data_IF_544478040744
#
_entry.id   IF_544478040744
#
_cell.length_a   1.000
_cell.length_b   1.000
_cell.length_c   1.000
_cell.angle_alpha   90.00
_cell.angle_beta   90.00
_cell.angle_gamma   90.00
#
_symmetry.space_group_name_H-M   'P 1'
#
loop_
_entity.id
_entity.type
_entity.pdbx_description
1 polymer ?
#
# COMPACT_ATOMS: atom_id res chain seq x y z
N UNK A 1 1.24 -11.47 -27.94
CA UNK A 1 0.64 -11.23 -26.42
C UNK A 1 0.14 -9.58 -26.89
N UNK A 2 -0.98 -9.38 -26.83
CA UNK A 2 -1.46 -7.90 -26.99
C UNK A 2 -1.10 -7.17 -26.28
N UNK A 3 -0.66 -5.85 -27.14
CA UNK A 3 0.19 -5.01 -26.27
C UNK A 3 -1.20 -4.44 -25.19
N UNK A 4 -0.66 -4.01 -24.20
CA UNK A 4 -1.33 -3.81 -23.25
C UNK A 4 -1.92 -2.08 -23.50
N UNK A 5 -2.80 -1.53 -23.36
CA UNK A 5 -2.91 -0.27 -23.44
C UNK A 5 -2.12 0.57 -22.54
N UNK A 6 -1.01 1.35 -22.79
CA UNK A 6 -0.08 2.49 -22.08
C UNK A 6 -0.90 3.31 -20.96
N UNK A 7 -1.89 3.48 -21.47
CA UNK A 7 -2.96 4.10 -20.28
C UNK A 7 -3.41 3.93 -19.49
N UNK A 8 -3.13 2.85 -19.11
CA UNK A 8 -3.87 1.69 -18.06
C UNK A 8 -2.21 1.59 -17.10
N UNK A 9 -1.67 0.90 -17.43
CA UNK A 9 0.11 0.87 -17.26
C UNK A 9 0.47 2.30 -16.65
N UNK A 10 0.51 3.22 -17.14
CA UNK A 10 0.32 4.63 -15.97
C UNK A 10 -0.59 5.36 -15.28
N UNK A 11 -1.51 4.61 -15.35
CA UNK A 11 -3.03 4.67 -14.54
C UNK A 11 -2.61 4.08 -12.61
N UNK A 12 -1.73 3.63 -12.98
CA UNK A 12 -1.34 2.18 -11.70
C UNK A 12 -0.43 1.99 -11.48
N UNK A 13 0.25 1.64 -10.05
CA UNK A 13 1.56 0.60 -9.58
C UNK A 13 1.24 -0.71 -9.54
N UNK A 14 2.46 -1.02 -9.61
CA UNK A 14 2.44 -2.75 -9.48
C UNK A 14 3.58 -3.18 -8.64
N UNK A 15 2.83 -3.64 -7.47
CA UNK A 15 3.85 -4.02 -6.31
C UNK A 15 4.75 -4.85 -6.72
N UNK A 16 6.25 -4.57 -6.22
CA UNK A 16 7.26 -5.84 -6.34
C UNK A 16 8.17 -5.74 -5.31
N UNK A 17 7.90 -7.00 -4.83
CA UNK A 17 9.82 -7.15 -3.72
C UNK A 17 10.74 -6.29 -4.14
N UNK A 18 11.47 -5.30 -2.99
CA UNK A 18 12.59 -4.91 -3.54
C UNK A 18 13.66 -5.97 -4.56
N UNK A 19 13.49 -7.25 -3.56
CA UNK A 19 14.60 -8.14 -4.25
C UNK A 19 14.60 -8.70 -5.91
N UNK A 20 13.28 -8.91 -5.89
CA UNK A 20 12.63 -9.16 -7.79
C UNK A 20 12.65 -8.05 -8.56
N UNK A 21 11.99 -7.17 -8.23
CA UNK A 21 12.34 -5.59 -9.24
C UNK A 21 13.60 -5.06 -9.31
N UNK A 22 14.47 -5.60 -8.66
CA UNK A 22 16.47 -5.57 -8.05
C UNK A 22 16.77 -6.60 -9.88
N UNK A 23 16.24 -7.78 -9.51
CA UNK A 23 16.90 -8.96 -10.23
C UNK A 23 16.17 -9.82 -11.21
N UNK A 24 14.64 -9.00 -11.40
CA UNK A 24 13.83 -10.08 -12.14
C UNK A 24 13.01 -9.14 -13.21
N UNK A 25 12.54 -7.80 -12.25
CA UNK A 25 11.30 -7.68 -12.64
C UNK A 25 11.88 -6.01 -13.39
N UNK A 26 12.81 -5.37 -13.26
CA UNK A 26 13.28 -4.03 -13.40
C UNK A 26 13.33 -3.80 -15.22
N UNK A 27 13.84 -4.98 -16.06
CA UNK A 27 13.80 -4.27 -17.02
C UNK A 27 12.25 -4.72 -17.96
N UNK A 28 11.48 -5.88 -17.63
CA UNK A 28 10.49 -6.08 -18.08
C UNK A 28 9.19 -4.86 -17.35
N UNK A 29 9.48 -4.40 -15.98
CA UNK A 29 8.67 -2.81 -15.91
C UNK A 29 9.15 -1.75 -17.08
N UNK A 30 10.32 -1.31 -17.21
CA UNK A 30 10.88 -0.44 -18.13
C UNK A 30 9.87 -0.87 -19.53
N UNK A 31 10.26 -1.80 -20.22
CA UNK A 31 9.78 -2.09 -21.09
C UNK A 31 7.69 -1.97 -22.25
N UNK A 32 7.05 -2.58 -20.48
CA UNK A 32 6.06 -2.28 -20.70
C UNK A 32 5.96 -1.08 -20.14
N UNK A 33 6.57 -0.61 -19.57
CA UNK A 33 6.24 1.59 -18.81
C UNK A 33 5.26 1.28 -17.43
N UNK A 34 5.23 -0.20 -16.80
CA UNK A 34 4.48 -0.01 -15.67
C UNK A 34 5.55 0.57 -14.43
N UNK A 35 4.60 0.86 -13.85
CA UNK A 35 5.08 2.26 -12.77
C UNK A 35 5.07 0.98 -11.52
N UNK A 36 6.56 0.69 -10.54
CA UNK A 36 6.61 0.04 -9.82
C UNK A 36 5.51 0.71 -8.16
N UNK A 37 5.27 -0.44 -7.58
CA UNK A 37 5.44 0.19 -5.85
C UNK A 37 6.29 -0.84 -5.61
N UNK A 38 7.15 -0.01 -4.62
CA UNK A 38 8.57 -0.75 -4.08
C UNK A 38 8.24 -1.97 -2.75
N UNK A 39 8.60 -2.71 -2.72
CA UNK A 39 8.41 -3.31 -1.32
C UNK A 39 9.40 -3.35 -0.81
N UNK A 40 9.81 -2.88 0.71
CA UNK A 40 10.94 -2.67 1.01
C UNK A 40 11.09 -4.01 2.38
N UNK A 41 10.79 -5.29 1.80
CA UNK A 41 10.76 -6.48 2.61
C UNK A 41 12.14 -6.86 3.17
N UNK A 42 11.88 -7.90 3.89
CA UNK A 42 13.08 -9.33 4.43
C UNK A 42 13.93 -7.98 5.20
N UNK A 43 15.41 -7.90 4.72
CA UNK A 43 16.80 -7.59 5.44
C UNK A 43 16.92 -6.59 4.01
N UNK A 44 16.51 -6.08 3.40
CA UNK A 44 16.65 -4.90 2.21
C UNK A 44 17.61 -3.73 2.49
N UNK A 45 16.73 -3.57 3.74
CA UNK A 45 16.87 -2.36 4.27
C UNK A 45 18.28 -2.15 5.78
N UNK A 46 18.97 -3.41 5.70
CA UNK A 46 20.05 -3.56 6.56
C UNK A 46 21.20 -4.11 5.90
N UNK A 47 21.16 -4.36 4.70
CA UNK A 47 22.38 -5.93 4.20
C UNK A 47 22.24 -5.32 2.50
N UNK A 48 21.06 -4.40 1.86
CA UNK A 48 21.56 -3.85 0.68
C UNK A 48 22.66 -2.62 0.70
N UNK A 49 23.19 -2.33 -0.72
CA UNK A 49 23.71 -1.22 -0.70
C UNK A 49 23.28 -0.35 -0.84
N UNK A 50 23.20 0.93 -0.23
CA UNK A 50 22.74 2.40 -0.74
C UNK A 50 22.71 2.91 -1.88
N UNK A 51 23.66 2.35 -2.54
CA UNK A 51 23.64 2.99 -3.97
C UNK A 51 23.05 2.12 -4.93
N UNK A 52 22.52 0.75 -4.83
CA UNK A 52 21.55 0.62 -5.20
C UNK A 52 20.31 0.76 -5.19
N UNK A 53 19.96 1.42 -4.40
CA UNK A 53 18.10 1.91 -4.21
C UNK A 53 18.35 3.10 -5.41
N UNK A 54 19.84 3.85 -5.15
CA UNK A 54 19.70 5.53 -5.91
C UNK A 54 20.02 4.99 -7.22
N UNK A 55 20.56 3.54 -7.65
CA UNK A 55 21.16 2.77 -9.23
C UNK A 55 19.47 2.85 -9.76
N UNK A 56 18.78 2.23 -8.89
CA UNK A 56 17.27 1.74 -9.44
C UNK A 56 16.16 3.55 -9.20
N UNK A 57 16.70 4.48 -8.02
CA UNK A 57 15.60 5.68 -8.94
C UNK A 57 16.17 5.90 -10.01
N UNK A 58 17.34 6.09 -9.95
CA UNK A 58 17.93 6.71 -11.23
C UNK A 58 17.30 5.99 -12.64
N UNK A 59 17.06 4.94 -12.29
CA UNK A 59 16.80 4.01 -13.41
C UNK A 59 15.01 4.75 -14.21
N UNK A 60 14.56 4.51 -13.03
CA UNK A 60 13.17 4.40 -13.14
C UNK A 60 12.71 6.43 -13.62
N UNK A 61 13.67 7.14 -13.09
CA UNK A 61 13.28 8.36 -13.12
C UNK A 61 13.82 8.88 -15.00
N UNK A 62 15.02 8.08 -15.39
CA UNK A 62 15.19 8.57 -16.17
C UNK A 62 14.20 8.00 -17.52
N UNK A 63 13.87 6.92 -17.05
CA UNK A 63 12.18 6.26 -18.30
C UNK A 63 10.91 7.10 -17.52
N UNK A 64 11.14 7.75 -16.69
CA UNK A 64 10.16 9.18 -16.51
C UNK A 64 8.81 8.07 -15.88
N UNK A 65 9.06 6.87 -15.11
CA UNK A 65 8.47 5.79 -13.86
C UNK A 65 8.46 6.56 -12.82
N UNK A 66 6.98 6.89 -12.45
CA UNK A 66 6.62 7.19 -10.93
C UNK A 66 6.77 6.04 -10.21
N UNK A 67 7.40 5.97 -9.17
CA UNK A 67 7.01 4.79 -7.79
C UNK A 67 6.10 5.27 -6.50
N UNK A 68 5.91 4.00 -6.16
CA UNK A 68 4.74 4.15 -4.34
C UNK A 68 5.92 3.37 -3.61
N UNK A 69 6.27 3.38 -2.53
CA UNK A 69 6.60 2.64 -1.65
C UNK A 69 5.56 2.07 -0.76
N UNK A 70 6.06 0.64 -0.24
CA UNK A 70 5.46 -0.08 0.50
C UNK A 70 6.81 -0.71 1.69
N UNK A 71 6.11 -0.14 2.82
CA UNK A 71 7.43 -0.22 4.30
C UNK A 71 7.13 -1.14 4.20
N UNK A 72 8.59 -1.73 5.44
CA UNK A 72 8.56 -3.32 6.06
C UNK A 72 7.45 -3.09 6.33
N UNK A 73 6.81 -4.65 7.07
CA UNK A 73 5.15 -5.30 7.31
C UNK A 73 5.36 -6.13 8.42
N UNK A 74 6.55 -7.54 7.67
CA UNK A 74 6.64 -8.54 8.75
C UNK A 74 7.46 -8.55 9.93
N UNK A 75 7.15 -8.76 10.72
CA UNK A 75 7.71 -8.69 12.63
C UNK A 75 7.48 -7.45 12.66
N UNK A 76 6.73 -6.18 12.53
CA UNK A 76 6.88 -5.34 12.96
C UNK A 76 5.41 -4.67 13.39
N UNK A 77 5.58 -4.55 14.92
CA UNK A 77 4.64 -3.90 15.94
C UNK A 77 4.62 -1.87 16.23
N UNK A 78 4.13 -1.16 15.50
CA UNK A 78 4.15 0.14 15.29
C UNK A 78 3.28 0.64 16.99
N UNK A 79 2.48 -0.44 17.07
CA UNK A 79 2.15 -0.10 18.48
C UNK A 79 2.41 -0.85 19.81
N UNK A 80 3.52 -1.58 19.61
CA UNK A 80 4.24 -2.57 20.85
C UNK A 80 4.42 -2.21 22.07
N UNK A 81 3.60 -2.79 22.96
CA UNK A 81 3.57 -2.66 24.27
C UNK A 81 4.89 -2.90 24.92
N UNK A 82 6.01 -3.65 24.70
CA UNK A 82 7.47 -3.73 24.57
C UNK A 82 7.92 -2.85 24.18
N UNK A 83 8.92 -2.40 24.87
CA UNK A 83 9.68 -1.13 24.47
C UNK A 83 10.91 -1.53 23.30
N UNK A 84 11.39 -3.15 23.71
CA UNK A 84 12.30 -3.48 22.43
C UNK A 84 11.66 -3.61 21.20
N UNK A 85 10.59 -4.43 21.12
CA UNK A 85 9.77 -4.37 19.91
C UNK A 85 9.42 -3.31 19.67
N UNK A 86 8.83 -2.25 19.99
CA UNK A 86 9.25 -1.06 19.98
C UNK A 86 10.00 -0.13 18.95
N UNK A 87 11.26 -0.14 19.90
CA UNK A 87 12.16 0.25 19.52
C UNK A 87 12.51 0.03 18.14
N UNK A 88 12.38 -1.50 18.17
CA UNK A 88 12.86 -2.25 16.69
C UNK A 88 12.10 -1.80 15.68
N UNK A 89 10.86 -2.16 16.28
CA UNK A 89 9.75 -1.69 14.46
C UNK A 89 10.28 -0.08 14.47
N UNK A 90 10.11 0.58 15.16
CA UNK A 90 10.80 1.94 14.56
C UNK A 90 12.00 2.43 14.00
N UNK A 91 13.01 1.28 14.26
CA UNK A 91 14.13 1.55 13.85
C UNK A 91 14.07 1.01 12.08
N UNK A 92 13.21 0.12 11.95
CA UNK A 92 13.00 -0.83 10.58
C UNK A 92 12.29 0.68 9.71
N UNK A 93 11.51 0.98 10.28
CA UNK A 93 10.57 2.13 9.75
C UNK A 93 11.29 2.92 9.34
N UNK A 94 12.07 3.56 10.24
CA UNK A 94 13.20 5.05 10.11
C UNK A 94 13.48 4.99 9.00
N UNK A 95 14.59 3.40 8.79
CA UNK A 95 14.93 3.55 7.72
C UNK A 95 14.56 3.20 6.07
N UNK A 96 13.11 2.80 6.09
CA UNK A 96 11.74 2.97 5.00
C UNK A 96 12.32 4.49 5.00
N UNK A 97 11.39 5.07 5.91
CA UNK A 97 12.17 6.92 5.63
C UNK A 97 12.90 7.03 4.78
N UNK A 98 14.00 6.98 5.10
CA UNK A 98 15.10 7.63 5.04
C UNK A 98 15.27 6.96 3.26
N UNK A 99 14.35 6.51 2.82
CA UNK A 99 14.66 6.39 1.05
C UNK A 99 13.51 7.59 0.28
N UNK A 100 12.87 7.48 1.10
CA UNK A 100 12.23 9.01 0.33
C UNK A 100 12.56 10.23 -0.20
N UNK A 101 14.16 10.32 0.57
CA UNK A 101 14.74 11.56 -0.48
C UNK A 101 15.32 10.89 -1.80
N UNK A 102 15.22 9.26 -2.05
CA UNK A 102 16.18 9.04 -2.89
C UNK A 102 15.06 8.48 -3.88
N UNK A 103 14.29 7.40 -3.35
CA UNK A 103 13.25 7.50 -4.25
C UNK A 103 11.58 8.50 -5.06
N UNK A 104 11.60 9.28 -4.02
CA UNK A 104 10.63 10.51 -4.13
C UNK A 104 9.26 9.89 -4.57
N UNK A 105 8.68 8.89 -3.79
CA UNK A 105 7.80 8.30 -4.18
C UNK A 105 6.01 9.05 -4.13
N UNK A 106 5.04 8.54 -4.78
CA UNK A 106 3.96 9.59 -4.59
C UNK A 106 3.12 9.29 -3.34
N UNK A 107 3.86 7.78 -2.48
CA UNK A 107 3.39 7.75 -1.35
C UNK A 107 4.14 6.71 -0.79
N UNK A 108 3.74 6.38 0.36
CA UNK A 108 4.39 5.15 1.45
C UNK A 108 3.47 4.89 1.82
N UNK A 109 2.91 3.30 2.04
CA UNK A 109 2.00 2.54 2.40
C UNK A 109 2.84 1.63 3.82
N UNK A 110 1.96 2.08 4.42
CA UNK A 110 2.37 1.16 6.25
C UNK A 110 1.05 0.04 6.75
N UNK A 111 1.41 -0.74 6.86
CA UNK A 111 0.65 -1.49 8.10
C UNK A 111 0.21 -1.14 9.16
N UNK A 112 -1.02 -0.90 9.41
CA UNK A 112 -1.23 -0.42 11.33
C UNK A 112 -1.19 -1.76 12.31
N UNK A 113 -1.32 -2.60 11.49
CA UNK A 113 -0.51 -3.88 12.87
C UNK A 113 -1.44 -4.02 13.91
N UNK A 114 -3.10 -3.82 13.71
CA UNK A 114 -3.91 -3.89 14.91
C UNK A 114 -4.57 -5.39 15.09
N UNK A 115 -4.41 -5.95 16.17
CA UNK A 115 -5.02 -7.58 15.90
C UNK A 115 -6.33 -7.50 17.29
N UNK A 116 -7.53 -7.18 17.26
CA UNK A 116 -8.71 -7.25 18.18
C UNK A 116 -7.71 -8.36 19.47
N UNK A 117 -7.89 -9.32 18.83
CA UNK A 117 -7.99 -10.78 19.79
C UNK A 117 -6.26 -10.62 20.32
N UNK A 118 -5.63 -9.94 20.04
CA UNK A 118 -3.95 -9.90 20.66
C UNK A 118 -3.77 -8.26 21.73
N UNK A 119 -4.09 -7.32 20.96
CA UNK A 119 -4.17 -6.11 21.43
C UNK A 119 -5.34 -5.16 22.14
N UNK A 120 -6.44 -5.67 21.95
CA UNK A 120 -7.16 -5.08 21.82
C UNK A 120 -7.94 -4.75 23.44
N UNK A 121 -7.49 -5.24 24.59
CA UNK A 121 -7.43 -5.90 25.74
C UNK A 121 -7.09 -4.04 26.68
N UNK A 122 -6.12 -3.83 25.49
CA UNK A 122 -5.16 -2.86 25.74
C UNK A 122 -5.09 -1.86 24.85
N UNK A 123 -6.20 -1.68 24.33
CA UNK A 123 -6.38 -0.74 23.20
C UNK A 123 -5.44 0.84 23.37
N UNK A 124 -5.90 1.62 24.55
CA UNK A 124 -5.61 2.80 24.94
C UNK A 124 -4.15 3.07 24.65
N UNK A 125 -3.25 1.72 25.60
CA UNK A 125 -1.59 1.56 25.36
C UNK A 125 -1.32 1.68 23.70
N UNK A 126 -2.02 1.09 23.35
CA UNK A 126 -1.90 0.17 22.07
C UNK A 126 -1.85 1.47 21.35
N UNK A 127 -3.05 2.00 21.04
CA UNK A 127 -3.10 3.59 19.82
C UNK A 127 -2.03 4.60 20.46
N UNK A 128 -1.62 4.94 22.00
CA UNK A 128 -0.71 5.64 22.20
C UNK A 128 0.01 5.79 21.64
N UNK A 129 0.81 4.13 21.81
CA UNK A 129 2.17 3.95 21.17
C UNK A 129 2.42 4.00 19.49
N UNK A 130 1.26 3.48 18.68
CA UNK A 130 0.84 3.19 17.53
C UNK A 130 1.14 4.89 16.94
N UNK A 131 0.45 5.43 17.87
CA UNK A 131 0.22 7.31 17.04
C UNK A 131 1.67 7.94 17.42
N UNK A 132 2.22 7.94 18.84
CA UNK A 132 3.57 8.41 18.68
C UNK A 132 4.56 7.60 17.92
N UNK A 133 4.81 6.67 17.26
CA UNK A 133 5.54 5.71 15.98
C UNK A 133 5.28 6.62 14.62
N UNK A 134 3.51 6.75 14.42
CA UNK A 134 3.28 7.34 13.07
C UNK A 134 3.33 9.11 13.15
N UNK A 135 3.23 9.71 14.07
CA UNK A 135 3.99 10.74 14.50
C UNK A 135 5.34 11.18 14.29
N UNK A 136 6.09 10.81 14.46
CA UNK A 136 7.85 10.49 14.07
C UNK A 136 7.93 10.43 12.81
N UNK A 137 7.68 9.40 11.69
CA UNK A 137 7.60 8.67 10.73
C UNK A 137 7.26 9.83 10.10
N UNK A 138 6.16 10.61 10.06
CA UNK A 138 5.09 11.72 9.54
C UNK A 138 5.91 13.21 9.38
N UNK A 139 7.20 13.36 10.43
CA UNK A 139 8.26 14.36 10.41
C UNK A 139 8.46 13.95 8.73
N UNK A 140 9.39 13.17 8.38
CA UNK A 140 10.25 12.68 7.63
C UNK A 140 9.49 12.99 6.25
N UNK A 141 7.99 11.97 5.85
CA UNK A 141 6.90 12.20 5.02
C UNK A 141 6.73 13.75 4.76
N UNK A 142 6.04 14.39 6.12
CA UNK A 142 5.99 15.98 5.47
C UNK A 142 6.89 16.48 4.93
N UNK A 143 8.45 16.63 5.52
CA UNK A 143 9.15 17.01 5.23
C UNK A 143 10.17 16.90 3.78
N UNK A 144 9.02 15.75 3.09
CA UNK A 144 9.63 14.89 1.49
C UNK A 144 8.49 15.49 1.02
N UNK A 145 7.01 15.80 1.56
CA UNK A 145 6.04 16.16 0.37
C UNK A 145 5.85 14.58 0.21
N UNK A 146 5.53 13.56 0.69
CA UNK A 146 5.31 12.16 0.28
C UNK A 146 4.14 11.80 1.45
N UNK A 147 3.18 11.33 1.08
CA UNK A 147 1.77 11.02 1.94
C UNK A 147 1.97 9.55 2.66
N UNK A 148 1.68 9.49 3.48
CA UNK A 148 2.07 7.72 4.52
C UNK A 148 0.25 7.63 4.06
N UNK A 149 0.11 6.18 3.24
CA UNK A 149 -0.98 5.69 3.44
C UNK A 149 -1.33 4.42 4.32
N UNK A 150 -2.12 4.70 5.75
CA UNK A 150 -1.76 3.27 6.53
C UNK A 150 -3.07 1.79 5.94
N UNK A 151 -2.97 1.15 5.91
CA UNK A 151 -3.31 0.14 5.24
C UNK A 151 -4.24 -0.64 6.20
N UNK A 152 -5.45 -1.34 5.86
CA UNK A 152 -6.05 -2.04 6.38
C UNK A 152 -5.70 -3.86 6.39
N UNK A 153 -5.35 -4.27 7.61
CA UNK A 153 -4.62 -5.50 7.33
C UNK A 153 -6.05 -6.76 8.16
N UNK A 154 -5.35 -6.74 9.35
CA UNK A 154 -6.17 -7.52 10.40
C UNK A 154 -7.27 -7.11 11.13
N UNK A 155 -7.39 -5.45 11.08
CA UNK A 155 -8.72 -4.84 11.85
C UNK A 155 -9.96 -5.76 11.47
N UNK A 156 -10.69 -5.24 12.25
CA UNK A 156 -12.40 -5.81 12.07
C UNK A 156 -13.24 -4.82 11.82
N UNK A 157 -12.73 -3.36 11.57
CA UNK A 157 -13.11 -2.24 11.27
C UNK A 157 -12.92 -0.62 10.89
N UNK A 158 -13.32 -0.10 10.47
CA UNK A 158 -12.43 1.37 10.28
C UNK A 158 -11.96 1.98 11.70
N UNK A 159 -12.45 1.66 12.72
CA UNK A 159 -12.58 2.23 14.08
C UNK A 159 -10.79 2.62 14.36
N UNK A 160 -10.21 1.89 14.69
CA UNK A 160 -8.34 2.04 14.71
C UNK A 160 -7.93 3.04 14.24
N UNK A 161 -7.88 2.60 12.49
CA UNK A 161 -7.50 3.91 11.41
C UNK A 161 -8.05 5.01 11.94
N UNK A 162 -9.71 5.38 11.80
CA UNK A 162 -10.28 6.44 12.24
C UNK A 162 -9.53 7.28 13.36
N UNK A 163 -9.35 6.41 14.33
CA UNK A 163 -8.77 7.09 15.52
C UNK A 163 -7.44 7.83 15.14
N UNK A 164 -6.34 6.88 14.54
CA UNK A 164 -5.16 6.84 14.10
C UNK A 164 -5.15 8.70 13.33
N UNK A 165 -5.80 8.85 12.31
CA UNK A 165 -5.63 9.39 11.06
C UNK A 165 -6.18 11.03 11.90
N UNK A 166 -7.52 10.78 12.19
CA UNK A 166 -7.97 11.72 13.29
C UNK A 166 -7.02 12.65 13.97
N UNK A 167 -6.06 11.55 14.51
CA UNK A 167 -5.21 12.55 16.08
C UNK A 167 -3.94 12.74 14.71
N UNK A 168 -3.64 12.53 13.82
CA UNK A 168 -2.12 12.84 13.02
C UNK A 168 -2.51 14.09 12.70
N UNK A 169 -3.77 14.55 12.18
CA UNK A 169 -4.06 15.82 11.78
C UNK A 169 -3.31 16.31 10.57
N UNK A 170 -2.93 15.21 9.59
CA UNK A 170 -1.66 15.60 8.71
C UNK A 170 -2.79 15.57 6.89
N UNK A 171 -2.23 16.94 6.38
CA UNK A 171 -2.80 16.14 4.49
C UNK A 171 -1.69 15.27 4.27
N UNK A 172 -0.48 14.49 5.33
CA UNK A 172 0.11 14.00 4.38
C UNK A 172 -0.33 12.30 5.50
N UNK A 173 -1.50 12.57 6.02
CA UNK A 173 -1.72 10.92 6.93
C UNK A 173 -2.83 10.58 5.97
N UNK A 174 -3.18 9.47 5.65
CA UNK A 174 -3.97 8.84 4.37
C UNK A 174 -4.43 7.51 4.76
N UNK A 175 -5.65 7.05 4.21
CA UNK A 175 -5.74 5.44 4.23
C UNK A 175 -5.37 4.59 3.02
N UNK A 176 -5.16 3.74 2.75
CA UNK A 176 -4.88 2.53 2.03
C UNK A 176 -6.10 1.54 1.77
N UNK A 177 -7.09 1.21 1.33
CA UNK A 177 -7.62 0.26 1.17
C UNK A 177 -7.21 -0.95 0.40
N UNK A 178 -7.19 -1.62 1.21
CA UNK A 178 -6.35 -3.61 0.57
C UNK A 178 -7.79 -4.00 0.15
N UNK A 179 -8.16 -4.54 -0.21
CA UNK A 179 -9.62 -4.84 -0.85
C UNK A 179 -9.66 -6.76 -0.70
N UNK A 180 -8.44 -7.02 -0.73
CA UNK A 180 -8.22 -8.35 -0.67
C UNK A 180 -8.48 -8.59 0.95
N UNK A 181 -7.59 -7.86 1.73
CA UNK A 181 -7.76 -8.15 3.39
C UNK A 181 -9.11 -7.74 3.51
N UNK A 182 -9.93 -6.74 3.22
CA UNK A 182 -11.00 -6.88 4.00
C UNK A 182 -12.21 -8.24 3.74
N UNK A 183 -11.96 -8.91 2.57
CA UNK A 183 -11.87 -10.46 2.25
C UNK A 183 -11.93 -11.22 3.40
N UNK A 184 -10.34 -11.20 3.27
CA UNK A 184 -9.71 -12.75 3.85
C UNK A 184 -9.47 -12.29 5.67
N UNK A 185 -9.24 -11.34 5.72
CA UNK A 185 -8.89 -10.99 7.44
C UNK A 185 -9.90 -10.20 8.13
N UNK A 186 -10.64 -9.29 7.48
CA UNK A 186 -11.90 -8.44 8.34
C UNK A 186 -12.99 -9.31 8.35
N UNK A 187 -13.30 -10.16 6.98
CA UNK A 187 -14.59 -10.55 6.85
C UNK A 187 -15.48 -9.52 6.84
N UNK A 188 -15.20 -8.10 6.05
CA UNK A 188 -16.09 -7.30 6.20
C UNK A 188 -15.99 -6.95 4.69
N UNK A 189 -17.09 -5.29 4.26
CA UNK A 189 -16.96 -4.86 3.05
C UNK A 189 -16.67 -3.38 3.17
N UNK A 190 -16.18 -3.14 1.63
CA UNK A 190 -15.78 -1.20 1.09
C UNK A 190 -17.13 -0.72 1.54
N UNK A 191 -18.44 -0.90 1.83
CA UNK A 191 -19.65 -0.35 2.58
C UNK A 191 -19.55 -0.17 3.48
N UNK A 192 -18.62 -0.81 4.48
CA UNK A 192 -18.73 -0.47 6.32
C UNK A 192 -17.15 0.74 6.29
N UNK A 193 -16.52 0.13 5.63
CA UNK A 193 -15.69 1.33 5.99
C UNK A 193 -15.28 2.07 5.06
N UNK A 194 -15.37 2.66 3.83
CA UNK A 194 -15.64 3.97 2.89
C UNK A 194 -16.35 5.15 3.58
N UNK A 195 -17.55 4.87 4.36
CA UNK A 195 -18.06 5.71 4.56
C UNK A 195 -17.87 6.86 5.74
N UNK A 196 -16.58 5.64 6.31
CA UNK A 196 -16.46 6.46 7.55
C UNK A 196 -14.31 7.14 7.23
N UNK A 197 -14.00 6.10 6.35
CA UNK A 197 -12.38 6.83 6.08
C UNK A 197 -12.15 6.75 4.83
N UNK A 198 -13.52 7.39 3.70
CA UNK A 198 -13.50 8.29 2.27
C UNK A 198 -12.53 9.68 2.22
N UNK A 199 -12.55 10.72 3.68
CA UNK A 199 -11.43 11.94 3.60
C UNK A 199 -10.34 11.73 4.13
N UNK A 200 -9.76 10.55 4.08
CA UNK A 200 -8.69 9.88 4.35
C UNK A 200 -7.92 8.94 3.35
N UNK A 201 -8.81 8.52 2.28
CA UNK A 201 -8.41 7.48 0.97
C UNK A 201 -7.60 7.91 -0.05
N UNK A 202 -6.84 7.49 0.21
CA UNK A 202 -5.45 8.04 -0.85
C UNK A 202 -5.02 7.16 -2.28
N UNK A 203 -5.16 5.92 -1.66
CA UNK A 203 -4.65 4.63 -2.28
C UNK A 203 -5.52 3.54 -1.71
N UNK A 204 -5.26 2.90 -2.86
CA UNK A 204 -6.31 1.08 -3.26
C UNK A 204 -4.84 0.19 -3.23
N UNK A 205 -5.16 -0.91 -2.61
CA UNK A 205 -4.79 -2.05 -3.16
C UNK A 205 -5.73 -3.22 -3.89
N UNK A 206 -5.27 -3.31 -5.20
CA UNK A 206 -6.49 -3.94 -5.83
C UNK A 206 -5.73 -5.75 -6.08
N UNK A 207 -6.03 -6.69 -5.62
CA UNK A 207 -6.42 -8.09 -6.10
C UNK A 207 -7.46 -8.58 -5.10
N UNK A 208 -8.08 -10.24 -5.33
CA UNK A 208 -9.03 -10.51 -5.49
C UNK A 208 -8.60 -11.93 -4.46
N UNK A 209 -9.83 -12.76 -3.83
CA UNK A 209 -10.21 -13.61 -3.38
C UNK A 209 -11.19 -14.18 -2.87
N UNK A 210 -11.08 -15.94 -2.27
CA UNK A 210 -12.46 -15.94 -2.09
C UNK A 210 -12.81 -16.03 -0.59
N UNK A 211 -12.24 -14.91 -0.11
CA UNK A 211 -12.61 -14.78 1.37
C UNK A 211 -11.93 -15.50 2.28
N UNK A 212 -11.56 -16.66 2.09
CA UNK A 212 -10.69 -17.79 2.92
C UNK A 212 -9.34 -17.22 3.25
N UNK A 213 -8.87 -16.96 2.42
CA UNK A 213 -7.39 -16.56 2.71
C UNK A 213 -6.90 -15.47 1.57
N UNK A 214 -5.89 -14.55 1.84
CA UNK A 214 -5.41 -13.86 0.80
C UNK A 214 -4.44 -14.57 -0.07
N UNK A 215 -5.46 -14.68 -1.12
CA UNK A 215 -4.77 -15.31 -2.50
C UNK A 215 -4.10 -14.35 -3.65
N UNK A 216 -4.10 -13.34 -3.72
CA UNK A 216 -3.99 -12.53 -4.62
C UNK A 216 -4.39 -12.60 -5.98
N UNK A 217 -5.49 -12.91 -6.53
CA UNK A 217 -6.04 -13.43 -7.35
C UNK A 217 -6.12 -12.30 -8.50
N UNK A 218 -6.17 -12.05 -9.36
CA UNK A 218 -6.15 -11.11 -10.74
C UNK A 218 -7.46 -10.79 -9.93
N UNK A 219 -8.08 -9.21 -10.16
CA UNK A 219 -9.30 -8.59 -10.20
C UNK A 219 -10.46 -9.12 -10.91
N UNK A 220 -11.93 -9.64 -10.27
CA UNK A 220 -12.70 -10.07 -11.03
C UNK A 220 -12.63 -11.59 -11.42
N UNK A 221 -11.68 -12.52 -10.15
CA UNK A 221 -11.71 -14.00 -10.38
C UNK A 221 -11.59 -14.67 -8.97
N UNK A 222 -11.77 -13.38 -7.79
CA UNK A 222 -12.44 -13.98 -7.17
C UNK A 222 -14.09 -13.14 -6.63
N UNK A 223 -14.18 -12.80 -5.27
CA UNK A 223 -16.06 -11.99 -4.94
C UNK A 223 -16.38 -10.75 -4.37
N UNK A 224 -14.68 -10.12 -4.89
CA UNK A 224 -14.60 -8.29 -4.49
C UNK A 224 -15.75 -7.88 -5.43
N UNK A 225 -16.41 -6.74 -4.88
CA UNK A 225 -17.38 -5.99 -5.55
C UNK A 225 -16.21 -4.87 -6.36
N UNK A 226 -15.64 -4.97 -7.46
CA UNK A 226 -14.87 -4.50 -7.98
C UNK A 226 -15.65 -3.12 -8.55
N UNK A 227 -17.26 -3.44 -9.22
CA UNK A 227 -17.52 -2.29 -10.14
C UNK A 227 -18.49 -1.30 -9.12
N UNK A 228 -19.01 -1.59 -7.81
CA UNK A 228 -19.69 -0.94 -6.65
C UNK A 228 -18.70 -0.01 -5.96
N UNK A 229 -17.30 -0.47 -6.01
CA UNK A 229 -16.37 0.28 -5.30
C UNK A 229 -15.90 1.48 -6.04
N UNK A 230 -16.05 0.98 -7.63
CA UNK A 230 -15.04 2.76 -8.71
C UNK A 230 -17.00 3.23 -9.06
N UNK A 231 -17.77 2.64 -8.74
CA UNK A 231 -19.12 3.46 -8.70
C UNK A 231 -19.26 4.59 -7.84
N UNK A 232 -18.77 3.75 -6.55
CA UNK A 232 -18.69 4.54 -4.90
C UNK A 232 -17.65 5.81 -5.05
N UNK A 233 -16.58 5.48 -5.53
CA UNK A 233 -15.07 6.46 -6.14
C UNK A 233 -15.57 7.30 -7.00
N UNK A 234 -16.36 7.11 -8.03
CA UNK A 234 -17.10 8.17 -9.00
C UNK A 234 -17.89 9.12 -8.20
N UNK A 235 -18.76 8.37 -7.87
CA UNK A 235 -19.76 9.01 -6.64
C UNK A 235 -19.37 10.63 -6.06
N UNK A 236 -18.58 9.74 -5.36
CA UNK A 236 -17.71 10.87 -4.08
C UNK A 236 -16.65 11.74 -4.86
N UNK A 237 -16.32 11.75 -6.34
CA UNK A 237 -15.01 12.31 -6.98
C UNK A 237 -13.67 12.21 -6.21
N UNK A 238 -13.39 11.24 -5.88
CA UNK A 238 -12.28 10.32 -5.15
C UNK A 238 -11.26 9.47 -6.08
N UNK A 239 -10.43 10.26 -6.17
CA UNK A 239 -9.15 9.99 -7.15
C UNK A 239 -7.94 9.58 -6.31
N UNK A 240 -8.24 7.82 -5.82
CA UNK A 240 -6.89 7.21 -4.84
C UNK A 240 -5.84 6.86 -5.97
N UNK A 241 -4.20 7.04 -5.94
CA UNK A 241 -3.80 6.14 -6.24
C UNK A 241 -3.97 4.62 -6.15
N UNK A 242 -3.47 3.67 -7.09
CA UNK A 242 -4.12 2.26 -7.26
C UNK A 242 -2.91 1.58 -7.47
N UNK A 243 -2.92 0.03 -6.59
CA UNK A 243 -1.36 -0.35 -6.81
C UNK A 243 -2.60 -1.75 -7.38
N UNK A 244 -1.99 -2.67 -8.29
CA UNK A 244 -2.20 -4.03 -8.46
C UNK A 244 -1.12 -5.14 -7.79
N UNK A 245 -1.73 -6.09 -6.84
CA UNK A 245 -0.81 -6.99 -6.44
C UNK A 245 -1.08 -8.36 -6.28
N UNK A 246 -0.37 -8.51 -7.71
CA UNK A 246 -0.16 -9.92 -8.61
C UNK A 246 1.27 -11.01 -7.91
N UNK A 247 1.03 -11.88 -7.67
CA UNK A 247 1.75 -12.88 -7.42
C UNK A 247 2.66 -13.67 -8.30
N UNK A 248 2.35 -13.64 -9.61
CA UNK A 248 2.65 -13.79 -10.82
C UNK A 248 2.36 -13.16 -12.11
N UNK A 249 3.19 -12.79 -13.31
CA UNK A 249 3.16 -12.15 -14.58
C UNK A 249 1.72 -12.73 -15.09
N UNK A 250 1.53 -13.96 -14.95
CA UNK A 250 -0.44 -14.23 -15.27
C UNK A 250 -0.94 -13.41 -14.83
N UNK A 251 -0.66 -13.29 -13.17
CA UNK A 251 -2.49 -13.10 -12.83
C UNK A 251 -2.04 -11.11 -13.45
N UNK A 252 -0.65 -10.60 -13.32
CA UNK A 252 -1.01 -9.01 -13.82
C UNK A 252 -1.33 -8.68 -14.94
N UNK A 253 -1.23 -10.41 -15.90
CA UNK A 253 -1.74 -9.61 -16.88
C UNK A 253 -3.39 -9.93 -17.42
N UNK A 254 -4.15 -10.87 -16.53
CA UNK A 254 -5.54 -11.16 -16.26
C UNK A 254 -5.63 -9.76 -15.56
N UNK A 255 -5.14 -9.11 -14.81
CA UNK A 255 -5.80 -8.24 -14.09
C UNK A 255 -5.85 -6.57 -15.10
N UNK A 256 -4.86 -6.33 -15.75
CA UNK A 256 -5.00 -5.50 -16.65
C UNK A 256 -5.55 -5.26 -17.94
N UNK A 257 -5.68 -6.78 -18.34
CA UNK A 257 -6.83 -7.34 -19.04
C UNK A 257 -8.77 -7.14 -18.62
N UNK A 258 -8.78 -7.50 -17.11
CA UNK A 258 -9.93 -7.20 -16.55
C UNK A 258 -10.07 -5.37 -16.54
N UNK A 259 -8.84 -4.62 -16.01
CA UNK A 259 -9.42 -3.31 -15.75
C UNK A 259 -9.44 -2.62 -17.55
N UNK A 260 -8.99 -3.06 -18.43
CA UNK A 260 -9.60 -2.63 -20.00
C UNK A 260 -10.97 -2.91 -20.45
N UNK A 261 -11.12 -4.39 -19.91
CA UNK A 261 -12.48 -4.67 -20.26
C UNK A 261 -14.36 -4.45 -19.55
N UNK A 262 -13.27 -3.91 -18.38
CA UNK A 262 -14.66 -3.15 -17.49
C UNK A 262 -14.71 -1.53 -17.60
N UNK A 263 -13.47 -1.27 -18.18
CA UNK A 263 -13.13 0.52 -18.02
C UNK A 263 -13.53 1.02 -16.90
N UNK A 264 -13.11 0.23 -15.38
CA UNK A 264 -12.97 0.73 -14.31
C UNK A 264 -12.76 2.47 -14.27
N UNK A 265 -11.56 1.97 -14.79
CA UNK A 265 -10.71 3.53 -14.70
C UNK A 265 -11.39 4.72 -15.15
N UNK A 266 -12.43 4.60 -16.13
CA UNK A 266 -13.11 5.60 -16.99
C UNK A 266 -13.91 6.45 -15.88
N UNK A 267 -13.71 7.84 -15.87
CA UNK A 267 -14.04 9.11 -14.65
C UNK A 267 -13.62 8.75 -13.50
N UNK A 268 -12.15 8.08 -13.34
CA UNK A 268 -11.91 8.73 -11.74
C UNK A 268 -10.78 8.91 -12.46
#
# INVERSE_FOLDING_TARGET
MKSINKQITQRCFVNAPWQALKTEYLDFFLEHGIQPEIGLEGTCLYDEDPNEFRRIAGVLQKNKLACTLHAPFFDLAPGALDPHILAASRAKLRRAFDLLEVFRPRSIVCHLQFEENKQGYKLGEWTAAALATWQKVLQTATKHQVPIMLENTYEKSPATHKSILTELKSPYAGFCLDVGHLLSFSHSSWQEWLPTLSPWLGQLHLHDNHGDRDQHLAPGQGKFDFPGLFQFLRHHDLHPLITLEPHSQKDLWQAFAYLEETELFTGI
#
